data_IF_298059957822
#
_entry.id   IF_298059957822
#
_cell.length_a   1.000
_cell.length_b   1.000
_cell.length_c   1.000
_cell.angle_alpha   90.00
_cell.angle_beta   90.00
_cell.angle_gamma   90.00
#
_symmetry.space_group_name_H-M   'P 1'
#
loop_
_entity.id
_entity.type
_entity.pdbx_description
1 polymer ?
#
# COMPACT_ATOMS: atom_id res chain seq x y z
N UNK A 1 24.27 26.33 -24.40
CA UNK A 1 23.86 25.05 -23.54
C UNK A 1 22.72 24.19 -23.39
N UNK A 2 22.68 23.34 -24.17
CA UNK A 2 21.28 22.71 -25.09
C UNK A 2 20.64 21.74 -23.37
N UNK A 3 19.77 22.14 -22.64
CA UNK A 3 18.94 21.58 -21.85
C UNK A 3 18.59 20.11 -22.93
N UNK A 4 19.01 19.13 -22.25
CA UNK A 4 18.64 17.80 -22.67
C UNK A 4 17.35 17.26 -22.05
N UNK A 5 16.00 17.73 -22.78
CA UNK A 5 14.74 17.87 -22.14
C UNK A 5 14.17 16.30 -22.06
N UNK A 6 15.07 15.42 -21.89
CA UNK A 6 14.61 14.03 -22.03
C UNK A 6 14.52 13.98 -20.70
N UNK A 7 13.35 13.63 -19.84
CA UNK A 7 13.26 13.39 -18.52
C UNK A 7 14.06 11.91 -18.33
N UNK A 8 14.90 12.03 -17.66
CA UNK A 8 16.28 11.01 -17.18
C UNK A 8 14.68 9.39 -17.17
N UNK A 9 15.43 8.48 -18.15
CA UNK A 9 14.34 7.36 -18.32
C UNK A 9 13.96 7.11 -16.50
N UNK A 10 15.16 7.40 -16.00
CA UNK A 10 15.17 6.73 -14.16
C UNK A 10 13.07 7.29 -13.92
N UNK A 11 12.65 8.64 -14.50
CA UNK A 11 11.98 8.78 -14.16
C UNK A 11 10.41 8.84 -14.89
N UNK A 12 11.02 8.18 -15.86
CA UNK A 12 9.67 8.06 -16.77
C UNK A 12 9.38 6.59 -16.24
N UNK A 13 9.71 5.73 -15.87
CA UNK A 13 9.40 4.06 -15.35
C UNK A 13 8.41 4.49 -14.19
N UNK A 14 9.35 5.23 -12.91
CA UNK A 14 8.86 5.49 -11.59
C UNK A 14 7.20 6.23 -11.85
N UNK A 15 7.38 6.68 -13.16
CA UNK A 15 5.83 7.57 -12.48
C UNK A 15 4.93 6.66 -13.66
N UNK A 16 4.90 5.65 -14.83
CA UNK A 16 4.02 4.79 -14.97
C UNK A 16 3.75 3.65 -13.71
N UNK A 17 4.58 3.54 -12.67
CA UNK A 17 4.01 2.94 -11.69
C UNK A 17 3.55 3.67 -10.34
N UNK A 18 3.71 4.62 -10.09
CA UNK A 18 3.01 5.88 -9.56
C UNK A 18 1.78 5.92 -9.96
N UNK A 19 1.53 5.81 -11.65
CA UNK A 19 0.60 5.77 -11.74
C UNK A 19 -0.27 4.38 -11.98
N UNK A 20 0.34 3.17 -11.81
CA UNK A 20 -0.36 2.02 -11.40
C UNK A 20 -0.86 1.72 -10.54
N UNK A 21 -0.07 2.36 -9.29
CA UNK A 21 -0.39 2.16 -8.16
C UNK A 21 -1.73 2.63 -7.90
N UNK A 22 -1.86 3.94 -8.58
CA UNK A 22 -2.82 4.94 -8.26
C UNK A 22 -3.98 4.36 -8.79
N UNK A 23 -4.18 4.06 -10.12
CA UNK A 23 -4.91 3.47 -10.32
C UNK A 23 -5.45 1.71 -10.11
N UNK A 24 -4.79 0.96 -8.88
CA UNK A 24 -4.75 -0.46 -8.40
C UNK A 24 -6.03 0.40 -6.80
N UNK A 25 -5.34 1.42 -6.62
CA UNK A 25 -5.83 2.03 -4.71
C UNK A 25 -7.36 2.54 -5.46
N UNK A 26 -7.38 3.27 -6.60
CA UNK A 26 -8.40 3.85 -6.63
C UNK A 26 -9.78 2.74 -7.19
N UNK A 27 -9.07 1.30 -7.77
CA UNK A 27 -10.13 0.21 -8.03
C UNK A 27 -10.71 -0.48 -6.96
N UNK A 28 -10.19 -0.48 -5.92
CA UNK A 28 -10.58 -0.70 -4.35
C UNK A 28 -12.05 -0.61 -3.88
N UNK A 29 -12.68 -1.58 -3.67
CA UNK A 29 -13.77 -0.85 -2.66
C UNK A 29 -13.63 -1.02 -1.20
N UNK A 30 -13.26 0.23 -1.19
CA UNK A 30 -13.03 0.72 0.71
C UNK A 30 -13.73 0.53 1.93
N UNK A 31 -13.82 -0.01 3.01
CA UNK A 31 -15.10 -0.12 4.12
C UNK A 31 -15.23 1.72 4.20
N UNK A 32 -16.57 1.80 4.92
CA UNK A 32 -16.57 2.92 5.88
C UNK A 32 -15.46 2.97 6.78
N UNK A 33 -14.79 4.48 6.65
CA UNK A 33 -14.12 4.83 7.86
C UNK A 33 -12.42 4.35 6.90
N UNK A 34 -12.20 4.10 5.75
CA UNK A 34 -11.30 4.51 4.79
C UNK A 34 -11.18 4.83 3.95
N UNK A 35 -10.26 6.02 3.21
CA UNK A 35 -9.77 6.32 2.52
C UNK A 35 -8.41 6.44 1.86
N UNK A 36 -8.73 6.61 0.63
CA UNK A 36 -7.32 6.63 -0.39
C UNK A 36 -6.68 7.69 -0.48
N UNK A 37 -5.70 8.26 -0.27
CA UNK A 37 -4.33 8.97 -0.14
C UNK A 37 -3.16 8.51 -1.07
N UNK A 38 -3.09 9.90 -1.82
CA UNK A 38 -1.60 10.10 -2.27
C UNK A 38 -0.90 10.56 -1.60
N UNK A 39 0.55 9.95 -1.47
CA UNK A 39 2.08 10.25 -0.69
C UNK A 39 3.14 10.02 -1.86
N UNK A 40 3.93 11.44 -2.13
CA UNK A 40 4.16 11.01 -3.05
C UNK A 40 4.51 10.70 -4.27
N UNK A 41 4.92 9.50 -5.01
CA UNK A 41 5.11 8.65 -5.71
C UNK A 41 4.23 7.54 -5.75
N UNK A 42 3.79 7.27 -4.09
CA UNK A 42 2.58 6.63 -3.49
C UNK A 42 1.68 6.95 -3.68
N UNK A 43 0.63 5.58 -3.24
CA UNK A 43 -0.64 5.54 -3.18
C UNK A 43 -0.99 4.63 -1.80
N UNK A 44 -1.77 4.89 -1.04
CA UNK A 44 -2.36 4.65 0.32
C UNK A 44 -3.56 4.50 0.80
N UNK A 45 -4.29 3.80 1.71
CA UNK A 45 -4.88 3.27 2.59
C UNK A 45 -4.74 4.16 3.78
N UNK A 46 -5.71 4.80 4.26
CA UNK A 46 -5.94 5.71 5.51
C UNK A 46 -6.70 5.26 6.29
N UNK A 47 -6.81 4.82 7.84
CA UNK A 47 -7.77 4.84 8.45
C UNK A 47 -8.39 6.59 9.10
N UNK A 48 -9.38 6.56 8.34
CA UNK A 48 -10.01 8.32 9.21
C UNK A 48 -9.64 8.42 10.87
N UNK A 49 -10.21 7.86 11.28
CA UNK A 49 -10.09 7.93 12.78
C UNK A 49 -9.04 8.08 13.28
N UNK A 50 -7.87 7.58 12.80
CA UNK A 50 -6.47 8.08 13.69
C UNK A 50 -5.47 9.09 12.70
N UNK A 51 -6.11 9.12 11.29
CA UNK A 51 -5.04 9.28 10.25
C UNK A 51 -3.61 8.40 9.93
N UNK A 52 -3.78 7.29 10.41
CA UNK A 52 -2.81 6.23 10.03
C UNK A 52 -2.70 5.55 8.89
N UNK A 53 -1.47 5.38 7.69
CA UNK A 53 -1.72 4.85 6.89
C UNK A 53 -1.90 3.52 7.28
N UNK A 54 -2.45 2.66 6.57
CA UNK A 54 -2.42 1.14 6.79
C UNK A 54 -2.03 0.22 5.66
N UNK A 55 -1.79 0.85 4.55
CA UNK A 55 -1.05 0.28 3.19
C UNK A 55 -0.68 1.30 2.86
N UNK A 56 0.43 1.02 2.02
CA UNK A 56 1.16 2.18 1.20
C UNK A 56 1.76 1.24 -0.27
N UNK A 57 1.03 1.42 -1.26
CA UNK A 57 1.70 0.99 -2.32
C UNK A 57 2.54 1.92 -3.28
N UNK A 58 3.94 1.19 -3.61
CA UNK A 58 4.73 2.14 -3.93
C UNK A 58 5.50 1.25 -5.12
N UNK A 59 5.94 2.39 -6.07
CA UNK A 59 7.14 1.95 -6.81
C UNK A 59 8.01 0.67 -5.76
N UNK A 60 8.76 0.12 -6.30
CA UNK A 60 10.04 -0.71 -5.67
C UNK A 60 11.03 0.36 -6.19
N UNK A 61 12.19 -0.15 -4.95
CA UNK A 61 13.28 0.61 -5.08
C UNK A 61 14.26 0.70 -6.14
N UNK A 62 15.11 1.09 -6.20
CA UNK A 62 16.04 1.80 -6.90
C UNK A 62 16.33 0.98 -8.39
N UNK A 63 16.42 -0.18 -8.55
CA UNK A 63 16.48 -0.96 -9.75
C UNK A 63 14.96 -1.70 -10.44
N UNK A 64 15.26 -1.54 -11.77
CA UNK A 64 14.06 -1.94 -12.93
C UNK A 64 14.37 -3.73 -12.69
N UNK A 65 14.77 -4.40 -11.61
CA UNK A 65 14.87 -6.00 -11.73
C UNK A 65 14.05 -6.49 -10.34
N UNK A 66 13.97 -5.78 -9.22
CA UNK A 66 13.00 -6.15 -8.05
C UNK A 66 11.81 -5.64 -7.55
N UNK A 67 10.93 -6.35 -8.34
CA UNK A 67 9.89 -5.84 -8.81
C UNK A 67 8.70 -4.86 -9.29
N UNK A 68 7.50 -4.51 -9.77
CA UNK A 68 7.76 -2.90 -10.43
C UNK A 68 7.23 -1.98 -9.17
N UNK A 69 6.19 -2.63 -8.37
CA UNK A 69 5.70 -2.13 -7.15
C UNK A 69 6.11 -3.06 -6.10
N UNK A 70 5.69 -2.35 -4.61
CA UNK A 70 5.74 -2.55 -3.73
C UNK A 70 5.01 -2.30 -2.86
N UNK A 71 4.69 -3.18 -1.59
CA UNK A 71 3.20 -3.37 -0.53
C UNK A 71 4.12 -2.91 0.81
N UNK A 72 3.60 -1.95 1.64
CA UNK A 72 4.13 -1.79 2.59
C UNK A 72 2.72 -1.50 3.24
N UNK A 73 2.79 -2.83 4.64
CA UNK A 73 1.60 -2.55 5.78
C UNK A 73 2.07 -2.05 6.85
N UNK A 74 0.70 -1.54 7.86
CA UNK A 74 1.02 -0.66 8.83
C UNK A 74 1.72 -2.13 9.91
N UNK A 75 2.86 -2.41 10.60
CA UNK A 75 3.54 -2.84 11.30
C UNK A 75 4.09 -3.96 10.60
N UNK A 76 4.09 -3.89 9.33
CA UNK A 76 4.99 -5.15 8.66
C UNK A 76 5.74 -4.40 8.02
N UNK A 77 6.96 -5.38 7.12
CA UNK A 77 7.80 -5.13 6.56
C UNK A 77 7.56 -4.76 4.94
N UNK A 78 8.11 -3.97 4.04
CA UNK A 78 7.83 -3.95 2.69
C UNK A 78 7.95 -5.18 1.97
N UNK A 79 7.23 -5.33 1.12
CA UNK A 79 7.08 -6.49 0.38
C UNK A 79 6.96 -6.32 -1.34
N UNK A 80 7.88 -6.33 -2.25
CA UNK A 80 8.18 -6.45 -3.47
C UNK A 80 7.33 -7.03 -4.00
N UNK A 81 6.85 -6.70 -4.96
CA UNK A 81 5.17 -7.71 -5.95
C UNK A 81 6.12 -8.03 -7.32
N UNK A 82 6.76 -9.27 -7.41
CA UNK A 82 7.53 -9.39 -8.80
C UNK A 82 6.66 -9.86 -9.32
N UNK A 83 7.09 -9.40 -10.89
CA UNK A 83 6.46 -9.27 -12.33
C UNK A 83 6.02 -11.14 -12.83
N UNK A 84 7.19 -11.75 -12.35
CA UNK A 84 7.46 -13.25 -12.92
C UNK A 84 6.96 -13.36 -14.28
N UNK A 85 7.54 -12.70 -15.25
CA UNK A 85 7.09 -12.86 -16.65
C UNK A 85 6.06 -12.36 -17.13
N UNK A 86 4.84 -11.73 -16.14
CA UNK A 86 3.60 -11.11 -16.63
C UNK A 86 3.84 -10.05 -17.73
N UNK A 87 2.87 -10.07 -18.35
CA UNK A 87 2.46 -8.80 -19.24
C UNK A 87 2.07 -7.83 -18.73
N UNK A 88 2.13 -6.42 -18.67
CA UNK A 88 2.05 -5.08 -17.62
C UNK A 88 0.37 -5.29 -17.65
N UNK A 89 -0.44 -5.80 -18.27
CA UNK A 89 -1.94 -5.98 -17.41
C UNK A 89 -2.35 -6.92 -16.75
N UNK A 90 -1.48 -8.15 -17.25
CA UNK A 90 -1.94 -9.16 -16.02
C UNK A 90 -1.18 -8.60 -15.16
N UNK A 91 0.12 -8.05 -15.03
CA UNK A 91 0.64 -7.65 -13.72
C UNK A 91 -0.42 -6.77 -12.84
N UNK A 92 -0.76 -5.88 -13.59
CA UNK A 92 -1.87 -4.87 -12.39
C UNK A 92 -2.51 -6.00 -12.06
N UNK A 93 -4.02 -6.34 -12.83
CA UNK A 93 -4.56 -7.18 -12.38
C UNK A 93 -4.06 -8.54 -11.05
N UNK A 94 -3.04 -8.65 -11.37
CA UNK A 94 -2.56 -9.62 -10.17
C UNK A 94 -2.16 -8.95 -8.83
N UNK A 95 -1.44 -7.51 -8.92
CA UNK A 95 -0.98 -6.89 -8.02
C UNK A 95 -2.37 -6.50 -7.60
N UNK A 96 -3.48 -5.98 -8.10
CA UNK A 96 -4.65 -5.09 -7.45
C UNK A 96 -5.32 -6.87 -6.56
N UNK A 97 -5.36 -7.88 -7.23
CA UNK A 97 -5.81 -9.07 -6.54
C UNK A 97 -5.12 -9.04 -5.08
N UNK A 98 -3.72 -9.07 -4.81
CA UNK A 98 -2.89 -9.25 -3.71
C UNK A 98 -3.20 -8.27 -2.68
N UNK A 99 -2.95 -6.58 -3.31
CA UNK A 99 -3.39 -5.64 -2.42
C UNK A 99 -4.84 -5.74 -1.88
N UNK A 100 -6.04 -6.26 -2.72
CA UNK A 100 -7.29 -6.45 -1.99
C UNK A 100 -6.75 -7.75 -1.02
N UNK A 101 -6.38 -8.45 -1.29
CA UNK A 101 -6.40 -9.52 -0.28
C UNK A 101 -5.56 -9.08 0.79
N UNK A 102 -4.54 -8.62 0.87
CA UNK A 102 -3.55 -8.03 1.88
C UNK A 102 -4.38 -7.00 2.59
N UNK A 103 -5.35 -5.67 2.07
CA UNK A 103 -6.27 -5.27 2.83
C UNK A 103 -6.92 -5.86 3.70
N UNK A 104 -7.99 -6.84 2.89
CA UNK A 104 -9.04 -7.47 3.37
C UNK A 104 -8.03 -8.56 4.70
N UNK A 105 -7.37 -9.30 4.72
CA UNK A 105 -6.69 -9.82 5.66
C UNK A 105 -6.00 -9.21 6.92
N UNK A 106 -5.83 -7.66 6.94
CA UNK A 106 -5.22 -6.79 7.95
C UNK A 106 -6.91 -6.67 8.59
N UNK A 107 -7.95 -5.93 8.02
CA UNK A 107 -9.26 -5.81 8.47
C UNK A 107 -9.44 -6.91 9.52
N UNK A 108 -10.09 -8.23 8.59
CA UNK A 108 -10.12 -9.07 9.47
C UNK A 108 -9.16 -9.70 10.89
N UNK A 109 -7.93 -9.40 11.01
CA UNK A 109 -7.10 -9.09 11.49
C UNK A 109 -6.99 -8.03 13.04
N UNK A 110 -7.80 -6.78 12.41
CA UNK A 110 -7.84 -5.83 13.59
C UNK A 110 -9.23 -5.94 14.06
N UNK A 111 -10.10 -6.61 13.82
CA UNK A 111 -11.84 -6.85 14.03
C UNK A 111 -11.04 -8.03 14.92
N UNK A 112 -10.32 -9.31 14.85
CA UNK A 112 -10.51 -10.09 15.92
C UNK A 112 -8.96 -9.93 16.64
N UNK A 113 -8.41 -8.65 17.20
CA UNK A 113 -7.83 -8.08 17.90
C UNK A 113 -8.85 -8.04 19.40
N UNK A 114 -8.49 -8.66 20.89
CA UNK A 114 -9.05 -8.01 21.92
C UNK A 114 -9.00 -6.66 22.17
N UNK A 115 -9.80 -6.00 22.43
CA UNK A 115 -10.05 -4.82 22.85
C UNK A 115 -9.25 -4.75 24.26
N UNK A 116 -8.07 -4.25 24.08
CA UNK A 116 -6.84 -3.84 25.07
C UNK A 116 -7.32 -2.78 26.44
N UNK A 117 -8.26 -3.40 27.00
CA UNK A 117 -9.21 -1.93 28.09
C UNK A 117 -10.43 -2.60 28.83
N UNK A 118 -10.27 -3.40 29.20
CA UNK A 118 -10.80 -3.53 30.87
C UNK A 118 -10.36 -4.40 31.74
N UNK A 119 -9.09 -4.01 32.16
CA UNK A 119 -8.10 -4.00 33.32
C UNK A 119 -8.51 -2.93 34.70
N UNK A 120 -9.49 -2.74 34.56
CA UNK A 120 -10.17 -2.28 35.66
C UNK A 120 -10.72 -2.97 37.17
N UNK A 121 -10.33 -4.03 37.42
CA UNK A 121 -10.53 -4.58 38.89
C UNK A 121 -10.50 -3.65 39.69
N UNK A 122 -11.48 -3.02 41.16
CA UNK A 122 -11.13 -2.74 41.77
C UNK A 122 -9.98 -3.20 42.95
N UNK A 123 -9.30 -2.26 43.28
CA UNK A 123 -8.15 -2.60 44.28
C UNK A 123 -9.06 -2.83 45.77
N UNK A 124 -9.20 -4.00 46.00
CA UNK A 124 -9.45 -4.00 47.14
C UNK A 124 -8.52 -4.13 48.21
N UNK A 125 -8.45 -2.71 49.25
CA UNK A 125 -7.84 -2.60 49.96
C UNK A 125 -8.08 -3.88 51.56
N UNK A 126 -7.33 -4.50 51.86
CA UNK A 126 -7.68 -4.85 53.22
C UNK A 126 -5.69 -4.93 53.77
#
# INVERSE_FOLDING_TARGET
>A
MLYDETPPESLTWRWLWAHAAKQIVASLVLPAGYEAVAFGYSQGICSRADQSMVLLLHPSGTQRANGDLAITMRGQASLSIARDGRTYPEYLEWVGQQVAAMFAAYLAAAESAPAAGAVGGPIATR
#
